data_IF_886540332749
#
_entry.id   IF_886540332749
#
_cell.length_a   1.000
_cell.length_b   1.000
_cell.length_c   1.000
_cell.angle_alpha   90.00
_cell.angle_beta   90.00
_cell.angle_gamma   90.00
#
_symmetry.space_group_name_H-M   'P 1'
#
loop_
_entity.id
_entity.type
_entity.pdbx_description
1 polymer ?
#
# COMPACT_ATOMS: atom_id res chain seq x y z
N UNK A 1 12.40 8.43 -7.16
CA UNK A 1 12.46 8.18 -6.38
C UNK A 1 12.84 6.28 -6.57
N UNK A 2 13.50 5.43 -5.44
CA UNK A 2 13.79 3.89 -5.70
C UNK A 2 12.49 3.49 -5.61
N UNK A 3 12.86 2.15 -6.37
CA UNK A 3 11.27 1.33 -6.22
C UNK A 3 11.46 0.70 -5.27
N UNK A 4 10.81 0.47 -4.68
CA UNK A 4 10.52 -0.35 -3.38
C UNK A 4 10.16 -1.40 -4.07
N UNK A 5 11.28 -2.91 -2.94
CA UNK A 5 11.53 -3.83 -3.23
C UNK A 5 9.89 -4.92 -4.28
N UNK A 6 10.35 -5.12 -5.22
CA UNK A 6 9.33 -6.16 -5.99
C UNK A 6 8.86 -6.95 -5.38
N UNK A 7 7.61 -7.29 -5.70
CA UNK A 7 6.64 -8.65 -4.58
C UNK A 7 7.51 -9.75 -5.62
N UNK A 8 7.69 -10.48 -4.84
CA UNK A 8 8.00 -11.49 -5.67
C UNK A 8 6.86 -12.93 -5.98
N UNK A 9 5.72 -11.92 -5.68
CA UNK A 9 4.46 -13.27 -6.35
C UNK A 9 3.74 -13.54 -7.45
N UNK A 10 4.45 -13.23 -8.79
CA UNK A 10 4.24 -13.67 -9.90
C UNK A 10 3.02 -12.68 -10.70
N UNK A 11 2.44 -11.70 -9.55
CA UNK A 11 1.59 -11.13 -10.28
C UNK A 11 2.37 -9.29 -10.77
N UNK A 12 1.32 -9.08 -11.65
CA UNK A 12 1.74 -7.57 -12.22
C UNK A 12 1.98 -6.48 -10.39
N UNK A 13 3.23 -6.04 -11.14
CA UNK A 13 3.18 -4.59 -10.06
C UNK A 13 1.94 -3.72 -9.90
N UNK A 14 1.33 -2.92 -9.35
CA UNK A 14 0.36 -1.81 -9.40
C UNK A 14 1.66 -0.89 -9.48
N UNK A 15 0.45 -0.37 -11.31
CA UNK A 15 1.11 0.94 -11.32
C UNK A 15 1.21 2.48 -10.87
N UNK A 16 2.57 2.69 -11.00
CA UNK A 16 2.67 4.38 -10.60
C UNK A 16 2.94 4.18 -9.22
N UNK A 17 2.87 5.09 -8.55
CA UNK A 17 2.82 5.16 -6.79
C UNK A 17 1.80 4.46 -6.17
N UNK A 18 0.72 3.77 -7.01
CA UNK A 18 -0.18 2.55 -6.54
C UNK A 18 0.84 1.48 -6.01
N UNK A 19 1.94 1.03 -5.98
CA UNK A 19 3.21 -0.15 -6.01
C UNK A 19 3.68 0.26 -4.91
N UNK A 20 3.54 1.26 -4.08
CA UNK A 20 4.24 1.35 -2.70
C UNK A 20 2.78 0.96 -1.69
N UNK A 21 1.35 1.12 -1.87
CA UNK A 21 0.25 0.56 -1.30
C UNK A 21 0.24 -0.77 -1.37
N UNK A 22 0.47 -1.49 -2.32
CA UNK A 22 0.73 -2.79 -2.59
C UNK A 22 1.74 -3.68 -2.10
N UNK A 23 3.14 -2.95 -1.89
CA UNK A 23 4.62 -3.24 -0.79
C UNK A 23 4.20 -3.29 0.36
N UNK A 24 3.58 -2.23 1.08
CA UNK A 24 2.72 -2.06 2.65
C UNK A 24 2.13 -3.09 2.78
N UNK A 25 1.27 -3.15 1.99
CA UNK A 25 0.20 -4.14 2.40
C UNK A 25 0.78 -5.73 2.62
N UNK A 26 1.81 -5.78 1.37
CA UNK A 26 2.23 -7.33 1.22
C UNK A 26 3.44 -7.37 2.03
N UNK A 27 4.25 -6.20 3.35
CA UNK A 27 4.83 -7.10 3.75
C UNK A 27 4.60 -7.78 4.91
N UNK A 28 3.45 -8.31 5.36
CA UNK A 28 2.86 -9.43 6.02
C UNK A 28 1.92 -10.46 5.02
N UNK A 29 2.72 -11.63 4.85
CA UNK A 29 2.11 -12.53 3.97
C UNK A 29 2.15 -13.95 4.79
N UNK A 30 1.38 -14.56 4.48
CA UNK A 30 1.07 -16.07 5.05
C UNK A 30 2.35 -17.05 4.75
N UNK A 31 3.37 -17.10 3.81
CA UNK A 31 4.10 -17.96 2.76
C UNK A 31 5.26 -17.24 2.88
N UNK A 32 5.87 -15.90 4.02
CA UNK A 32 6.55 -15.64 4.33
C UNK A 32 7.38 -15.84 5.40
N UNK A 33 9.04 -16.29 5.52
CA UNK A 33 9.41 -16.27 7.10
C UNK A 33 9.83 -14.75 7.42
N UNK A 34 8.89 -14.35 8.42
CA UNK A 34 9.09 -13.06 9.22
C UNK A 34 8.42 -11.71 8.56
N UNK A 35 7.94 -10.98 9.37
CA UNK A 35 7.20 -10.01 9.11
C UNK A 35 8.31 -8.70 9.11
N UNK A 36 8.62 -8.20 7.91
CA UNK A 36 9.55 -6.86 7.96
C UNK A 36 9.40 -5.59 8.63
N UNK A 37 8.13 -6.04 8.82
CA UNK A 37 7.96 -4.40 9.58
C UNK A 37 7.96 -4.76 11.46
N UNK A 38 8.03 -6.21 11.43
CA UNK A 38 8.08 -6.82 12.66
C UNK A 38 8.44 -6.20 14.07
N UNK A 39 9.59 -5.68 13.79
CA UNK A 39 10.53 -5.37 14.65
C UNK A 39 11.01 -3.81 14.10
N UNK A 40 10.99 -2.67 15.29
CA UNK A 40 11.13 -1.69 14.72
C UNK A 40 12.73 -1.21 13.84
N UNK A 41 13.52 -1.64 13.92
CA UNK A 41 14.70 -1.96 13.33
C UNK A 41 14.47 -2.22 12.30
N UNK A 42 13.85 -3.13 11.73
CA UNK A 42 13.55 -3.87 10.10
C UNK A 42 12.82 -3.13 9.33
N UNK A 43 11.51 -2.45 10.04
CA UNK A 43 10.35 -1.54 10.37
C UNK A 43 11.23 0.33 9.32
N UNK A 44 12.50 0.42 10.15
CA UNK A 44 13.44 1.50 9.77
C UNK A 44 14.00 1.45 8.44
N UNK A 45 14.52 -0.07 8.15
CA UNK A 45 15.20 -0.53 7.17
C UNK A 45 14.60 -0.49 5.72
N UNK A 46 13.56 -0.80 6.37
CA UNK A 46 12.56 -0.66 5.00
C UNK A 46 11.77 -0.03 4.03
N UNK A 47 11.75 1.22 5.46
CA UNK A 47 11.36 2.56 5.13
C UNK A 47 12.53 3.19 4.62
N UNK A 48 13.78 3.09 4.69
CA UNK A 48 14.69 3.44 3.86
C UNK A 48 15.33 2.89 3.16
N UNK A 49 15.00 1.70 2.51
CA UNK A 49 14.72 0.80 1.53
C UNK A 49 13.68 1.99 0.31
N UNK A 50 12.49 1.52 0.78
CA UNK A 50 11.50 2.42 0.14
C UNK A 50 11.69 3.69 0.16
N UNK A 51 12.86 4.54 0.46
CA UNK A 51 12.92 6.21 -0.01
C UNK A 51 12.28 7.03 1.04
N UNK A 52 11.36 6.57 1.93
CA UNK A 52 10.81 6.94 2.85
C UNK A 52 10.95 7.42 4.08
N UNK A 53 12.80 7.32 4.28
CA UNK A 53 13.48 7.45 5.58
C UNK A 53 14.47 8.10 4.93
N UNK A 54 15.00 9.34 5.47
CA UNK A 54 16.59 9.25 5.73
C UNK A 54 17.93 8.50 6.08
N UNK A 55 18.71 8.07 5.89
CA UNK A 55 19.78 7.48 5.96
C UNK A 55 19.66 8.09 7.60
N UNK A 56 20.73 7.41 8.67
CA UNK A 56 20.45 7.36 10.11
C UNK A 56 19.14 7.56 10.76
N UNK A 57 18.00 7.70 10.00
CA UNK A 57 16.89 8.15 11.06
C UNK A 57 16.36 6.63 11.54
N UNK A 58 15.81 7.35 12.86
CA UNK A 58 15.45 6.13 13.69
C UNK A 58 14.10 6.34 13.92
N UNK A 59 12.99 5.12 13.85
CA UNK A 59 11.75 5.40 13.87
C UNK A 59 11.01 5.30 15.19
N UNK A 60 10.33 6.08 15.99
CA UNK A 60 9.75 6.17 17.57
C UNK A 60 8.95 4.78 17.55
N UNK A 61 8.94 4.55 18.98
CA UNK A 61 8.14 3.44 19.18
C UNK A 61 6.63 3.63 18.90
N UNK A 62 6.12 4.94 19.07
CA UNK A 62 4.92 5.24 18.66
C UNK A 62 4.52 5.40 16.95
N UNK A 63 5.55 5.38 15.77
CA UNK A 63 5.58 6.38 14.67
C UNK A 63 5.66 4.48 14.56
N UNK A 64 5.96 3.16 14.66
CA UNK A 64 6.37 1.70 14.42
C UNK A 64 4.64 1.38 15.13
N UNK A 65 4.34 1.59 15.50
CA UNK A 65 2.93 1.11 16.29
C UNK A 65 1.69 1.38 15.17
N UNK A 66 2.25 3.01 14.72
CA UNK A 66 1.46 3.54 13.66
C UNK A 66 1.55 2.95 12.96
N UNK A 67 2.58 2.42 12.28
CA UNK A 67 2.81 2.12 11.06
C UNK A 67 2.07 0.38 11.00
N UNK A 68 2.07 -0.03 11.84
CA UNK A 68 1.89 -1.62 11.74
C UNK A 68 0.05 -1.25 11.87
N UNK A 69 -0.37 0.01 12.34
CA UNK A 69 -2.10 -0.19 12.13
C UNK A 69 -2.34 0.47 10.78
N UNK A 70 -1.58 1.05 10.62
CA UNK A 70 -2.08 1.92 8.85
C UNK A 70 -1.86 0.46 7.76
N UNK A 71 -0.86 -0.60 8.15
CA UNK A 71 -0.84 -1.69 7.45
C UNK A 71 -2.28 -2.22 7.72
N UNK A 72 -2.15 -2.93 8.47
CA UNK A 72 -3.44 -3.93 8.84
C UNK A 72 -4.78 -2.95 8.67
N UNK A 73 -5.42 -1.97 8.41
CA UNK A 73 -6.16 -1.10 8.37
C UNK A 73 -6.32 -1.20 6.66
N UNK A 74 -5.56 -0.75 6.00
CA UNK A 74 -5.20 -0.61 4.52
C UNK A 74 -5.57 -2.60 3.72
N UNK A 75 -5.07 -3.71 4.65
CA UNK A 75 -5.23 -4.97 4.62
C UNK A 75 -6.53 -5.38 4.92
N UNK A 76 -7.51 -5.02 5.73
CA UNK A 76 -8.38 -5.54 6.25
C UNK A 76 -9.02 -4.07 5.22
N UNK A 77 -9.13 -3.24 4.86
CA UNK A 77 -9.83 -2.13 4.02
C UNK A 77 -10.05 -3.05 2.33
N UNK A 78 -8.89 -3.89 1.53
CA UNK A 78 -8.60 -4.31 0.94
C UNK A 78 -9.43 -5.82 0.81
N UNK A 79 -9.35 -6.59 2.24
CA UNK A 79 -10.55 -7.68 2.29
C UNK A 79 -12.23 -7.57 1.86
N UNK A 80 -12.32 -6.23 3.27
CA UNK A 80 -13.81 -5.75 3.33
C UNK A 80 -14.34 -5.32 1.59
N UNK A 81 -13.53 -5.43 0.64
CA UNK A 81 -13.84 -4.69 -0.67
C UNK A 81 -14.72 -5.74 -1.47
N UNK A 82 -14.32 -7.46 -0.77
CA UNK A 82 -14.60 -8.30 -1.50
C UNK A 82 -16.58 -9.42 -0.62
N UNK A 83 -16.32 -8.45 0.84
CA UNK A 83 -16.66 -9.07 1.65
C UNK A 83 -18.20 -8.11 1.89
N UNK A 84 -18.52 -6.98 1.44
CA UNK A 84 -19.61 -6.04 1.65
C UNK A 84 -19.55 -5.46 3.05
N UNK A 85 -18.37 -4.97 3.81
CA UNK A 85 -18.26 -4.98 5.16
C UNK A 85 -17.10 -3.47 5.03
N UNK A 86 -17.22 -3.06 4.27
CA UNK A 86 -16.60 -1.70 3.84
C UNK A 86 -16.40 -0.46 4.72
N UNK A 87 -17.82 -0.09 5.33
CA UNK A 87 -18.03 1.27 5.64
C UNK A 87 -16.98 1.25 7.19
N UNK A 88 -16.81 0.05 8.03
CA UNK A 88 -16.49 0.66 9.20
C UNK A 88 -14.25 0.34 8.94
N UNK A 89 -14.54 -0.87 8.10
CA UNK A 89 -13.12 -0.71 7.07
C UNK A 89 -12.54 0.33 6.72
N UNK A 90 -13.24 1.23 6.10
CA UNK A 90 -13.38 2.71 5.25
C UNK A 90 -12.83 3.81 6.13
N UNK A 91 -13.34 3.95 7.13
CA UNK A 91 -13.51 4.74 8.77
C UNK A 91 -12.20 4.12 8.95
N UNK A 92 -11.37 3.13 9.63
CA UNK A 92 -10.45 2.58 10.09
C UNK A 92 -9.36 3.06 9.20
N UNK A 93 -9.10 3.30 8.04
CA UNK A 93 -8.23 3.12 7.19
C UNK A 93 -8.13 5.23 7.02
N UNK A 94 -8.89 5.49 6.75
CA UNK A 94 -9.37 6.86 7.01
C UNK A 94 -9.00 7.45 8.21
N UNK A 95 -9.03 7.36 9.34
CA UNK A 95 -8.49 7.39 10.68
C UNK A 95 -6.70 7.53 10.83
N UNK A 96 -6.42 5.83 9.77
CA UNK A 96 -4.67 5.72 9.98
C UNK A 96 -3.99 6.57 9.29
N UNK A 97 -4.89 7.00 7.92
CA UNK A 97 -4.23 8.24 7.05
C UNK A 97 -4.40 9.90 7.64
N UNK A 98 -5.15 10.34 8.36
CA UNK A 98 -5.40 11.42 9.21
C UNK A 98 -3.80 12.12 9.14
N UNK A 99 -3.20 11.60 9.90
CA UNK A 99 -1.45 11.45 10.46
C UNK A 99 -0.68 11.97 8.71
N UNK A 100 -1.68 11.47 8.11
CA UNK A 100 -0.36 11.93 6.53
C UNK A 100 -0.74 13.56 6.09
N UNK A 101 0.16 14.68 6.43
CA UNK A 101 -0.21 15.93 5.94
C UNK A 101 0.19 15.97 4.49
N UNK A 102 -1.24 16.68 3.54
CA UNK A 102 -0.99 16.29 1.94
C UNK A 102 -0.98 17.99 2.24
N UNK A 103 -0.11 18.34 1.12
CA UNK A 103 -0.53 19.92 0.67
C UNK A 103 -0.75 19.62 -1.31
N UNK A 104 -1.00 20.04 -2.04
CA UNK A 104 -1.00 21.08 -3.42
C UNK A 104 0.42 21.65 -3.72
N UNK A 105 0.73 21.06 -4.42
CA UNK A 105 1.79 22.02 -5.19
C UNK A 105 1.17 22.29 -6.87
N UNK A 106 1.94 23.52 -7.32
CA UNK A 106 2.05 23.52 -8.59
C UNK A 106 3.56 24.34 -8.84
N UNK A 107 3.43 23.52 -10.16
CA UNK A 107 4.58 23.39 -10.60
C UNK A 107 4.82 25.12 -11.39
N UNK A 108 6.34 25.39 -12.09
CA UNK A 108 6.32 26.48 -12.98
C UNK A 108 5.19 26.53 -14.24
N UNK A 109 5.01 25.55 -14.98
CA UNK A 109 4.16 25.35 -15.95
C UNK A 109 2.68 25.13 -15.95
N UNK A 110 2.41 25.82 -14.29
CA UNK A 110 0.82 25.52 -13.83
C UNK A 110 0.37 23.92 -13.42
N UNK A 111 1.09 23.08 -13.19
CA UNK A 111 0.55 21.68 -13.12
C UNK A 111 0.52 21.41 -11.74
N UNK A 112 -0.63 20.65 -11.63
CA UNK A 112 -0.78 20.52 -10.19
C UNK A 112 -0.91 19.07 -9.51
N UNK A 113 0.03 19.16 -8.23
CA UNK A 113 0.23 17.60 -7.60
C UNK A 113 -0.44 17.56 -6.07
N UNK A 114 -0.51 16.22 -5.96
CA UNK A 114 -0.05 16.33 -4.41
C UNK A 114 1.26 15.79 -3.53
N UNK A 115 1.77 16.66 -2.64
CA UNK A 115 3.14 15.82 -2.04
C UNK A 115 2.90 15.60 -0.64
N UNK A 116 3.44 15.28 0.65
CA UNK A 116 3.83 15.52 2.09
C UNK A 116 4.43 16.96 2.53
N UNK A 117 3.60 17.69 3.13
CA UNK A 117 4.11 18.91 4.00
C UNK A 117 4.85 18.58 5.40
N UNK A 118 5.36 17.05 5.42
CA UNK A 118 6.21 16.78 6.23
C UNK A 118 7.57 16.29 5.03
N UNK A 119 8.39 16.13 5.72
CA UNK A 119 10.10 15.88 5.37
C UNK A 119 10.36 14.13 6.22
N UNK A 120 11.08 13.47 5.87
CA UNK A 120 11.30 12.16 6.59
C UNK A 120 10.96 12.08 7.66
N UNK A 121 9.42 11.78 7.71
CA UNK A 121 8.48 11.05 8.86
C UNK A 121 7.90 10.31 8.67
N UNK A 122 7.04 9.73 10.08
CA UNK A 122 6.32 8.86 9.51
C UNK A 122 4.88 9.59 9.28
N UNK A 123 4.66 10.55 9.46
CA UNK A 123 4.00 11.73 8.72
C UNK A 123 4.09 11.81 6.98
N UNK A 124 5.23 11.81 6.28
CA UNK A 124 5.64 11.62 5.16
C UNK A 124 4.95 10.29 4.61
N UNK A 125 5.86 9.26 5.12
CA UNK A 125 5.40 8.46 4.77
C UNK A 125 3.53 7.83 4.57
N UNK A 126 2.90 8.54 5.27
CA UNK A 126 0.88 8.28 5.80
C UNK A 126 0.87 9.39 4.42
N UNK A 127 1.46 10.33 4.57
CA UNK A 127 1.01 11.12 3.25
C UNK A 127 1.07 10.32 1.70
N UNK A 128 2.53 9.77 1.72
CA UNK A 128 2.91 9.46 0.44
C UNK A 128 1.82 8.40 -0.15
N UNK A 129 1.17 7.46 1.08
CA UNK A 129 0.73 6.50 1.20
C UNK A 129 -1.09 7.16 0.54
N UNK A 130 -1.37 8.17 1.33
CA UNK A 130 -2.81 9.35 0.89
C UNK A 130 -2.65 9.67 -0.67
N UNK A 131 -1.49 10.49 -0.89
CA UNK A 131 -1.54 10.70 -2.20
C UNK A 131 -1.58 9.41 -3.01
N UNK A 132 -0.77 8.30 -3.36
CA UNK A 132 -0.97 7.59 -4.17
C UNK A 132 -2.10 6.58 -4.17
N UNK A 133 -3.08 6.63 -3.10
CA UNK A 133 -4.24 6.20 -3.24
C UNK A 133 -5.38 7.31 -3.77
N UNK A 134 -5.04 8.57 -3.27
CA UNK A 134 -5.99 9.46 -4.33
C UNK A 134 -5.85 9.89 -5.64
N UNK A 135 -4.32 9.71 -5.87
CA UNK A 135 -3.85 9.39 -7.62
C UNK A 135 -4.43 8.25 -8.42
N UNK A 136 -4.01 7.50 -7.40
CA UNK A 136 -4.78 5.96 -8.68
C UNK A 136 -6.59 6.16 -8.63
N UNK A 137 -7.16 6.87 -7.34
CA UNK A 137 -8.62 6.84 -7.45
C UNK A 137 -8.65 7.84 -8.50
N UNK A 138 -8.33 8.58 -9.34
CA UNK A 138 -8.53 9.55 -10.08
C UNK A 138 -7.80 8.93 -11.21
N UNK A 139 -6.84 7.83 -11.23
CA UNK A 139 -7.17 7.70 -12.41
C UNK A 139 -7.79 6.13 -12.55
N UNK A 140 -8.66 5.91 -12.01
CA UNK A 140 -9.62 4.68 -12.10
C UNK A 140 -8.82 3.34 -12.10
N UNK A 141 -7.37 3.45 -11.21
CA UNK A 141 -6.91 2.03 -10.85
C UNK A 141 -6.75 1.69 -10.11
N UNK A 142 -7.43 2.54 -8.60
CA UNK A 142 -7.33 2.15 -7.37
C UNK A 142 -8.61 0.61 -7.13
N UNK A 143 -9.41 0.48 -7.13
CA UNK A 143 -10.14 -0.38 -7.68
C UNK A 143 -9.73 -1.64 -7.89
N UNK A 144 -8.51 -1.82 -8.53
CA UNK A 144 -7.99 -2.72 -9.36
C UNK A 144 -6.84 -3.48 -7.97
N UNK A 145 -6.34 -2.85 -7.38
CA UNK A 145 -5.91 -3.35 -6.20
C UNK A 145 -6.54 -3.93 -5.38
N UNK A 146 -6.63 -5.38 -5.12
CA UNK A 146 -7.47 -6.23 -4.37
C UNK A 146 -6.81 -6.89 -3.49
N UNK A 147 -7.89 -7.56 -2.55
CA UNK A 147 -7.05 -8.85 -1.72
C UNK A 147 -7.51 -10.06 -2.35
N UNK A 148 -6.53 -11.22 -2.41
CA UNK A 148 -6.70 -12.49 -2.68
C UNK A 148 -7.55 -13.30 -1.74
N UNK A 149 -8.99 -13.41 -2.71
CA UNK A 149 -10.05 -14.60 -2.20
C UNK A 149 -9.68 -15.82 -1.28
N UNK A 150 -8.33 -15.97 -1.98
CA UNK A 150 -8.29 -17.77 -1.34
C UNK A 150 -7.79 -18.03 -0.08
N UNK A 151 -8.80 -19.07 0.57
CA UNK A 151 -8.81 -19.17 2.01
C UNK A 151 -6.91 -18.95 2.55
N UNK A 152 -6.73 -18.11 3.70
CA UNK A 152 -5.42 -18.03 4.45
C UNK A 152 -4.36 -16.88 3.62
N UNK A 153 -4.86 -16.74 2.20
CA UNK A 153 -3.27 -15.89 1.60
C UNK A 153 -3.58 -14.34 1.67
N UNK A 154 -4.71 -13.45 1.68
CA UNK A 154 -4.28 -12.39 2.02
C UNK A 154 -3.39 -11.25 1.43
N UNK A 155 -2.94 -11.79 0.21
CA UNK A 155 -1.79 -11.37 -0.41
C UNK A 155 -2.40 -10.14 -1.57
N UNK A 156 -2.39 -9.00 -0.96
CA UNK A 156 -2.58 -7.87 -2.13
C UNK A 156 -1.95 -7.85 -3.69
N UNK A 157 -2.79 -7.83 -4.39
CA UNK A 157 -2.71 -7.97 -6.13
C UNK A 157 -3.25 -6.87 -6.71
N UNK A 158 -2.73 -6.41 -7.90
CA UNK A 158 -2.91 -5.63 -8.89
C UNK A 158 -3.61 -6.39 -10.08
N UNK A 159 -5.27 -6.07 -9.98
CA UNK A 159 -5.91 -6.98 -10.85
C UNK A 159 -5.51 -6.06 -12.30
N UNK A 160 -4.76 -6.28 -13.52
CA UNK A 160 -4.63 -6.15 -14.39
C UNK A 160 -5.31 -6.51 -15.56
N UNK A 161 -6.09 -7.39 -15.92
CA UNK A 161 -7.26 -8.62 -16.57
C UNK A 161 -8.16 -6.69 -16.96
N UNK A 162 -8.56 -7.63 -18.24
CA UNK A 162 -9.60 -6.12 -18.99
C UNK A 162 -11.14 -5.79 -18.50
N UNK A 163 -11.22 -6.88 -18.11
CA UNK A 163 -12.37 -7.19 -17.22
C UNK A 163 -11.97 -6.55 -15.70
N UNK A 164 -11.44 -6.52 -15.25
CA UNK A 164 -10.97 -6.53 -13.31
C UNK A 164 -12.22 -7.22 -12.51
N UNK A 165 -12.24 -8.61 -13.01
CA UNK A 165 -13.17 -9.45 -12.39
C UNK A 165 -11.96 -10.36 -11.45
N UNK A 166 -10.54 -10.38 -11.63
CA UNK A 166 -9.58 -11.55 -10.81
C UNK A 166 -10.28 -11.27 -9.15
N UNK A 167 -10.32 -12.35 -8.48
CA UNK A 167 -10.67 -12.27 -7.21
C UNK A 167 -9.84 -12.79 -6.29
N UNK A 168 -8.71 -13.66 -7.47
CA UNK A 168 -7.46 -14.13 -6.87
C UNK A 168 -5.96 -13.44 -7.35
N UNK A 169 -5.08 -14.06 -6.57
CA UNK A 169 -3.79 -13.30 -7.15
C UNK A 169 -3.52 -14.28 -7.87
N UNK A 170 -2.17 -14.33 -8.89
CA UNK A 170 -1.55 -15.10 -9.71
C UNK A 170 -0.85 -16.40 -9.12
N UNK A 171 -0.78 -16.62 -7.97
CA UNK A 171 -0.40 -17.59 -7.37
C UNK A 171 -1.86 -19.04 -6.61
N UNK A 172 -2.69 -18.16 -6.96
CA UNK A 172 -4.04 -18.93 -6.63
C UNK A 172 -5.33 -18.91 -7.75
N UNK A 173 -4.78 -18.04 -8.93
CA UNK A 173 -5.35 -17.88 -9.98
C UNK A 173 -6.02 -19.58 -10.51
N UNK A 174 -6.91 -19.92 -11.11
CA UNK A 174 -7.82 -21.00 -11.27
C UNK A 174 -7.08 -21.28 -13.24
N UNK A 175 -6.20 -22.51 -13.53
CA UNK A 175 -5.00 -22.39 -14.83
C UNK A 175 -6.05 -22.14 -15.74
N UNK A 176 -7.62 -21.86 -16.03
CA UNK A 176 -8.63 -21.86 -17.20
C UNK A 176 -8.85 -20.68 -17.20
N UNK A 177 -8.75 -19.44 -16.61
CA UNK A 177 -8.76 -17.89 -16.72
C UNK A 177 -8.61 -17.05 -18.05
N UNK A 178 -7.54 -17.62 -18.59
CA UNK A 178 -6.75 -17.29 -19.83
C UNK A 178 -7.59 -16.93 -21.39
N UNK A 179 -8.20 -16.33 -21.32
CA UNK A 179 -8.89 -15.43 -22.79
C UNK A 179 -9.44 -13.99 -22.70
#
# INVERSE_FOLDING_TARGET
>A
MPAPPASADGGHPAPGPLVLVQSLANTLRASQEGDPLGAREDAAEWLLAAGLLPAGSALSNSDHAALLRLRESLRDFLAARTDGRQDDAAARLTKALADGRVVVTVDPPGAIGLASAARASYSSLVAAIAVAIAESAAAGTWPRLKSCSAAGCGVAFYDGSDSAAAARCAAHADPGHEA
#
